data_IF_718689639167
#
_entry.id   IF_718689639167
#
_cell.length_a   1.000
_cell.length_b   1.000
_cell.length_c   1.000
_cell.angle_alpha   90.00
_cell.angle_beta   90.00
_cell.angle_gamma   90.00
#
_symmetry.space_group_name_H-M   'P 1'
#
loop_
_entity.id
_entity.type
_entity.pdbx_description
1 polymer ?
#
# COMPACT_ATOMS: atom_id res chain seq x y z
N UNK A 1 29.98 42.89 -28.95
CA UNK A 1 29.13 42.18 -29.50
C UNK A 1 27.81 43.67 -29.15
N UNK A 2 27.09 43.91 -30.47
CA UNK A 2 25.82 44.89 -30.25
C UNK A 2 25.30 43.95 -29.31
N UNK A 3 24.97 45.69 -28.40
CA UNK A 3 23.80 45.82 -27.73
C UNK A 3 22.07 45.17 -28.48
N UNK A 4 21.85 45.20 -29.47
CA UNK A 4 21.02 44.15 -30.35
C UNK A 4 21.41 42.69 -29.89
N UNK A 5 22.37 42.32 -30.22
CA UNK A 5 22.76 40.69 -30.00
C UNK A 5 22.92 40.38 -28.73
N UNK A 6 23.18 41.33 -27.51
CA UNK A 6 22.72 40.93 -26.05
C UNK A 6 21.53 40.72 -25.90
N UNK A 7 20.46 41.46 -26.56
CA UNK A 7 19.11 41.67 -26.23
C UNK A 7 18.29 40.61 -27.06
N UNK A 8 18.65 39.90 -28.36
CA UNK A 8 18.49 38.67 -28.77
C UNK A 8 18.91 37.47 -27.85
N UNK A 9 19.90 37.59 -27.36
CA UNK A 9 20.48 36.53 -26.47
C UNK A 9 20.06 36.03 -24.93
N UNK A 10 19.96 37.47 -24.55
CA UNK A 10 18.85 37.00 -23.11
C UNK A 10 17.62 36.89 -23.76
N UNK A 11 16.71 37.65 -24.34
CA UNK A 11 15.60 37.14 -25.22
C UNK A 11 15.18 35.01 -24.82
N UNK A 12 16.71 34.88 -26.05
CA UNK A 12 16.45 33.59 -26.22
C UNK A 12 16.39 32.65 -25.39
N UNK A 13 17.78 32.85 -24.07
CA UNK A 13 17.67 32.30 -22.75
C UNK A 13 16.30 32.36 -21.74
N UNK A 14 16.00 33.01 -21.80
CA UNK A 14 14.42 33.60 -21.06
C UNK A 14 13.53 32.63 -21.20
N UNK A 15 13.38 32.66 -23.14
CA UNK A 15 12.67 31.72 -23.56
C UNK A 15 12.96 30.03 -23.20
N UNK A 16 13.98 29.74 -23.24
CA UNK A 16 14.37 28.07 -23.04
C UNK A 16 14.30 28.00 -21.35
N UNK A 17 14.14 28.89 -20.49
CA UNK A 17 13.86 28.90 -19.03
C UNK A 17 12.42 28.99 -19.13
N UNK A 18 11.61 29.65 -19.28
CA UNK A 18 10.14 29.41 -19.53
C UNK A 18 9.43 28.03 -20.18
N UNK A 19 10.28 27.42 -20.99
CA UNK A 19 9.76 26.07 -21.73
C UNK A 19 10.40 25.05 -20.69
N UNK A 20 11.20 24.90 -20.17
CA UNK A 20 11.65 24.31 -18.63
C UNK A 20 10.96 24.56 -17.27
N UNK A 21 10.19 24.92 -17.20
CA UNK A 21 9.14 25.71 -16.42
C UNK A 21 7.73 25.30 -16.43
N UNK A 22 7.26 24.33 -17.72
CA UNK A 22 6.76 23.66 -17.76
C UNK A 22 6.54 22.28 -16.90
N UNK A 23 5.28 22.49 -15.74
CA UNK A 23 5.45 21.29 -14.53
C UNK A 23 5.70 20.19 -14.79
N UNK A 24 6.85 19.82 -14.04
CA UNK A 24 6.95 18.37 -14.00
C UNK A 24 5.51 17.69 -13.17
N UNK A 25 5.11 16.83 -14.50
CA UNK A 25 4.00 15.76 -13.25
C UNK A 25 4.48 15.39 -12.24
N UNK A 26 4.32 15.53 -11.10
CA UNK A 26 4.27 14.93 -9.95
C UNK A 26 3.72 13.59 -9.91
N UNK A 27 4.31 12.35 -10.69
CA UNK A 27 3.88 11.17 -9.93
C UNK A 27 3.65 10.15 -8.93
N UNK A 28 2.67 9.65 -8.90
CA UNK A 28 2.24 9.02 -7.69
C UNK A 28 3.87 7.73 -7.54
N UNK A 29 3.16 7.23 -6.42
CA UNK A 29 4.26 6.35 -5.51
C UNK A 29 4.21 5.69 -6.60
N UNK A 30 2.88 4.65 -7.13
CA UNK A 30 2.50 3.57 -7.62
C UNK A 30 3.15 3.61 -9.25
N UNK A 31 2.89 5.38 -10.02
CA UNK A 31 3.12 5.27 -11.17
C UNK A 31 5.00 5.55 -11.28
N UNK A 32 5.67 6.17 -10.15
CA UNK A 32 7.09 6.33 -10.23
C UNK A 32 7.27 4.41 -9.74
N UNK A 33 6.88 3.82 -9.19
CA UNK A 33 7.84 2.58 -9.10
C UNK A 33 7.38 1.41 -9.42
N UNK A 34 5.64 1.32 -9.78
CA UNK A 34 4.95 0.18 -10.34
C UNK A 34 4.85 -0.94 -9.62
N UNK A 35 5.24 -2.31 -9.95
CA UNK A 35 5.49 -3.04 -9.15
C UNK A 35 6.72 -3.38 -8.03
N UNK A 36 6.34 -3.89 -7.20
CA UNK A 36 7.44 -4.28 -6.19
C UNK A 36 7.61 -5.82 -6.30
N UNK A 37 9.27 -5.89 -5.78
CA UNK A 37 9.73 -7.22 -5.42
C UNK A 37 10.52 -6.99 -4.17
N UNK A 38 10.94 -8.17 -4.33
CA UNK A 38 12.04 -8.71 -3.49
C UNK A 38 13.35 -8.91 -3.87
N UNK A 39 14.87 -8.35 -3.89
CA UNK A 39 15.97 -8.28 -4.10
C UNK A 39 16.95 -8.40 -2.83
N UNK A 40 17.36 -9.84 -2.51
CA UNK A 40 18.07 -9.94 -1.56
C UNK A 40 17.06 -9.55 0.02
N UNK A 41 17.73 -8.73 0.02
CA UNK A 41 17.59 -8.09 1.41
C UNK A 41 16.74 -6.62 1.37
N UNK A 42 16.55 -6.12 0.41
CA UNK A 42 16.11 -5.29 -0.48
C UNK A 42 14.32 -5.15 -0.76
N UNK A 43 13.59 -3.77 -0.76
CA UNK A 43 12.42 -4.16 -1.79
C UNK A 43 12.87 -2.94 -2.99
N UNK A 44 12.46 -3.86 -4.35
CA UNK A 44 12.92 -3.00 -5.24
C UNK A 44 11.62 -2.93 -6.52
N UNK A 45 11.78 -1.65 -7.25
CA UNK A 45 10.58 -1.35 -8.07
C UNK A 45 10.46 -1.86 -9.69
N UNK A 46 9.73 -1.83 -10.55
CA UNK A 46 10.04 -2.36 -11.74
C UNK A 46 11.11 -2.26 -12.40
N UNK A 47 11.60 -1.49 -12.01
CA UNK A 47 13.46 -1.04 -12.59
C UNK A 47 14.06 -1.78 -12.07
N UNK A 48 14.10 -2.02 -10.92
CA UNK A 48 15.13 -2.71 -10.51
C UNK A 48 15.73 -1.75 -9.25
N UNK A 49 15.71 -0.47 -9.10
CA UNK A 49 15.23 0.58 -7.89
C UNK A 49 15.20 0.44 -6.79
N UNK A 50 15.78 0.53 -5.62
CA UNK A 50 15.52 0.78 -4.06
C UNK A 50 14.69 1.42 -3.91
N UNK A 51 13.72 0.86 -3.58
CA UNK A 51 12.19 1.71 -2.77
C UNK A 51 12.21 1.47 -1.13
N UNK A 52 11.66 2.56 -1.12
CA UNK A 52 11.65 2.73 0.99
C UNK A 52 10.24 3.68 0.56
N UNK A 53 9.09 2.80 1.06
CA UNK A 53 7.63 3.56 1.38
C UNK A 53 7.88 3.68 2.74
N UNK A 54 6.56 4.90 2.79
CA UNK A 54 6.56 5.45 4.35
C UNK A 54 5.06 6.29 4.52
N UNK A 55 4.99 6.03 5.32
CA UNK A 55 3.07 5.59 5.59
C UNK A 55 2.59 5.63 7.25
N UNK A 56 1.42 5.44 7.37
CA UNK A 56 0.58 5.55 8.63
C UNK A 56 -0.59 4.01 8.59
N UNK A 57 -0.50 3.23 9.44
CA UNK A 57 -1.39 2.31 9.58
C UNK A 57 -2.71 2.82 9.95
N UNK A 58 -3.72 2.72 9.87
CA UNK A 58 -5.34 2.79 10.42
C UNK A 58 -4.91 1.83 11.75
N UNK A 59 -5.38 2.38 12.95
CA UNK A 59 -6.28 1.18 13.89
C UNK A 59 -7.16 0.70 13.86
N UNK A 60 -7.35 -0.56 14.41
CA UNK A 60 -8.33 -1.66 14.39
C UNK A 60 -9.74 -1.08 13.96
N UNK A 61 -9.90 -1.70 12.99
CA UNK A 61 -10.93 -1.70 12.10
C UNK A 61 -12.24 -1.61 12.45
N UNK A 62 -12.78 -2.49 13.53
CA UNK A 62 -13.93 -3.05 14.52
C UNK A 62 -13.80 -1.52 15.65
N UNK A 63 -12.76 -0.93 15.97
CA UNK A 63 -12.96 0.12 16.55
C UNK A 63 -12.78 1.78 16.32
N UNK A 64 -12.02 1.57 15.15
CA UNK A 64 -11.97 3.25 14.36
C UNK A 64 -12.51 3.19 13.41
N UNK A 65 -13.67 2.52 13.41
CA UNK A 65 -14.42 2.74 11.72
C UNK A 65 -14.84 3.64 11.01
N UNK A 66 -14.20 4.93 11.76
CA UNK A 66 -14.50 6.49 11.11
C UNK A 66 -13.56 7.26 10.52
N UNK A 67 -12.27 5.99 10.31
CA UNK A 67 -10.94 6.23 9.69
C UNK A 67 -10.83 5.55 8.36
N UNK A 68 -12.22 4.33 7.92
CA UNK A 68 -12.09 3.86 7.10
C UNK A 68 -12.50 4.31 5.82
N UNK A 69 -12.10 5.36 5.32
CA UNK A 69 -12.93 5.88 4.55
C UNK A 69 -11.69 7.05 3.06
N UNK A 70 -12.48 7.10 1.91
CA UNK A 70 -11.56 7.91 1.17
C UNK A 70 -10.85 9.13 1.92
N UNK A 71 -11.68 10.08 2.02
CA UNK A 71 -11.19 11.27 2.55
C UNK A 71 -9.65 11.11 3.69
N UNK A 72 -10.00 10.13 4.58
CA UNK A 72 -8.71 9.82 5.77
C UNK A 72 -7.47 8.98 4.79
N UNK A 73 -7.76 8.84 3.85
CA UNK A 73 -6.37 8.27 2.82
C UNK A 73 -6.06 9.28 2.35
N UNK A 74 -6.93 10.01 1.53
CA UNK A 74 -6.45 11.18 0.53
C UNK A 74 -5.82 12.01 1.39
N UNK A 75 -6.48 12.51 2.80
CA UNK A 75 -5.82 13.39 3.44
C UNK A 75 -3.93 12.84 4.22
N UNK A 76 -4.15 11.49 4.37
CA UNK A 76 -2.91 11.07 4.35
C UNK A 76 -1.49 10.67 3.13
N UNK A 77 -2.20 10.94 1.84
CA UNK A 77 -1.53 11.27 0.87
C UNK A 77 -0.91 12.80 0.56
N UNK A 78 -1.88 13.72 0.97
CA UNK A 78 -1.75 15.21 0.06
C UNK A 78 -1.04 15.80 1.69
N UNK A 79 -1.61 15.70 2.74
CA UNK A 79 -0.79 16.70 3.66
C UNK A 79 0.32 15.83 4.50
N UNK A 80 0.03 14.72 4.79
CA UNK A 80 1.18 13.59 5.39
C UNK A 80 2.37 13.48 4.20
N UNK A 81 1.94 13.53 2.85
CA UNK A 81 3.24 12.82 1.71
C UNK A 81 3.23 11.06 2.22
N UNK A 82 2.18 10.66 2.69
CA UNK A 82 2.47 9.18 2.83
C UNK A 82 2.44 8.40 1.64
N UNK A 83 3.48 7.59 0.86
CA UNK A 83 3.72 6.58 0.24
C UNK A 83 2.81 5.46 0.30
N UNK A 84 2.27 4.71 1.48
CA UNK A 84 1.66 3.98 1.29
C UNK A 84 0.98 3.93 3.06
N UNK A 85 -0.14 2.91 2.55
CA UNK A 85 -1.08 3.13 3.73
C UNK A 85 -1.48 1.50 4.36
N UNK A 86 -1.26 1.31 5.41
CA UNK A 86 -1.95 0.11 6.34
C UNK A 86 -3.54 0.08 6.51
N UNK A 87 -4.30 -1.07 6.08
CA UNK A 87 -5.33 -1.69 6.39
C UNK A 87 -5.27 -2.38 7.39
N UNK A 88 -5.47 -2.39 8.68
CA UNK A 88 -5.62 -3.20 9.94
C UNK A 88 -6.81 -3.77 10.38
N UNK A 89 -6.93 -5.17 9.44
CA UNK A 89 -8.27 -5.52 9.75
C UNK A 89 -8.77 -6.24 11.16
N UNK A 90 -9.18 -6.18 11.85
CA UNK A 90 -9.53 -6.42 13.04
C UNK A 90 -10.05 -8.08 12.67
N UNK A 91 -9.58 -9.13 13.46
CA UNK A 91 -10.21 -10.53 13.34
C UNK A 91 -10.82 -11.14 14.63
N UNK A 92 -10.22 -10.98 15.55
CA UNK A 92 -11.08 -11.11 16.61
C UNK A 92 -11.72 -9.98 17.82
N UNK A 93 -12.50 -9.92 18.56
CA UNK A 93 -13.05 -9.15 19.51
C UNK A 93 -14.26 -8.40 18.32
N UNK A 94 -14.74 -8.75 18.08
CA UNK A 94 -15.93 -8.48 17.43
C UNK A 94 -15.67 -7.71 16.24
N UNK A 95 -14.28 -8.36 15.47
CA UNK A 95 -13.94 -8.38 14.05
C UNK A 95 -14.55 -9.26 12.92
N UNK A 96 -13.72 -9.64 12.15
CA UNK A 96 -13.90 -10.30 10.78
C UNK A 96 -14.59 -11.85 11.04
N UNK A 97 -14.07 -12.07 12.28
CA UNK A 97 -14.84 -13.74 12.47
C UNK A 97 -16.25 -13.57 12.57
N UNK A 98 -16.83 -12.08 13.30
CA UNK A 98 -18.05 -12.04 13.56
C UNK A 98 -18.60 -11.49 12.79
N UNK A 99 -18.32 -10.71 12.26
CA UNK A 99 -18.66 -9.56 11.20
C UNK A 99 -17.74 -9.71 9.48
N UNK A 100 -18.07 -10.38 9.25
CA UNK A 100 -16.94 -10.76 8.32
C UNK A 100 -17.21 -9.78 6.38
N UNK A 101 -18.00 -9.47 6.78
CA UNK A 101 -18.74 -8.47 4.96
C UNK A 101 -17.91 -7.17 5.55
N UNK A 102 -18.37 -7.13 6.83
CA UNK A 102 -18.70 -5.53 7.46
C UNK A 102 -17.42 -5.06 7.46
N UNK A 103 -16.07 -6.05 8.22
CA UNK A 103 -15.02 -5.42 8.50
C UNK A 103 -14.30 -5.56 7.04
N UNK A 104 -14.50 -6.40 6.32
CA UNK A 104 -13.89 -6.40 4.78
C UNK A 104 -14.41 -4.97 4.44
N UNK A 105 -15.37 -5.00 4.16
CA UNK A 105 -16.00 -4.03 3.61
C UNK A 105 -15.16 -2.66 3.76
N UNK A 106 -14.66 -2.25 5.11
CA UNK A 106 -13.66 -1.30 5.22
C UNK A 106 -12.22 -1.44 4.72
N UNK A 107 -11.54 -2.43 4.75
CA UNK A 107 -10.58 -3.08 3.83
C UNK A 107 -10.83 -2.43 2.39
N UNK A 108 -11.32 -3.15 1.87
CA UNK A 108 -11.78 -2.81 0.44
C UNK A 108 -11.99 -1.47 0.25
N UNK A 109 -12.51 -0.39 1.34
CA UNK A 109 -12.83 0.70 1.24
C UNK A 109 -11.25 1.52 0.83
N UNK A 110 -10.55 1.30 1.83
CA UNK A 110 -9.17 1.56 1.50
C UNK A 110 -8.34 1.34 0.81
N UNK A 111 -8.67 -0.22 0.39
CA UNK A 111 -7.40 -0.23 -0.82
C UNK A 111 -8.45 0.18 -2.28
N UNK A 112 -9.63 0.52 -2.15
CA UNK A 112 -9.94 1.31 -3.53
C UNK A 112 -9.25 3.15 -3.22
N UNK A 113 -9.12 3.31 -2.22
CA UNK A 113 -9.08 4.55 -1.84
C UNK A 113 -7.54 4.73 -2.65
N UNK A 114 -6.41 3.59 -2.11
CA UNK A 114 -5.14 3.79 -2.07
C UNK A 114 -4.96 3.42 -3.93
N UNK A 115 -5.99 2.82 -4.43
CA UNK A 115 -5.47 2.38 -5.93
C UNK A 115 -6.15 3.81 -6.63
N UNK A 116 -6.92 4.26 -6.65
CA UNK A 116 -7.72 5.37 -7.02
C UNK A 116 -6.14 6.91 -7.10
N UNK A 117 -5.51 6.96 -5.41
CA UNK A 117 -5.28 8.34 -5.41
C UNK A 117 -3.41 7.82 -5.30
N UNK A 118 -2.80 6.69 -6.01
CA UNK A 118 -1.89 6.01 -6.60
C UNK A 118 -0.59 5.89 -5.31
N UNK A 119 -1.48 5.42 -3.86
CA UNK A 119 -0.57 5.12 -2.77
C UNK A 119 -0.61 3.52 -3.25
N UNK A 120 0.48 2.89 -2.69
CA UNK A 120 0.29 1.59 -1.52
C UNK A 120 -0.45 1.13 -0.90
N UNK A 121 -0.84 -0.18 -0.36
CA UNK A 121 -1.76 -0.55 0.71
C UNK A 121 -1.28 -1.81 1.33
N UNK A 122 -1.14 -2.10 2.21
CA UNK A 122 -0.96 -2.96 3.19
C UNK A 122 -2.35 -3.81 4.12
N UNK A 123 -2.64 -4.75 3.41
CA UNK A 123 -4.22 -5.43 3.72
C UNK A 123 -3.11 -6.51 5.06
N UNK A 124 -3.87 -5.94 6.29
CA UNK A 124 -2.88 -6.89 7.53
C UNK A 124 -4.51 -7.49 7.93
N UNK A 125 -3.98 -8.33 7.97
CA UNK A 125 -4.71 -9.83 8.73
C UNK A 125 -4.25 -9.07 10.53
N UNK A 126 -4.78 -8.41 10.86
CA UNK A 126 -5.12 -7.96 12.18
C UNK A 126 -5.20 -8.52 13.87
N UNK A 127 -4.41 -9.80 13.36
CA UNK A 127 -4.71 -10.90 14.73
C UNK A 127 -3.50 -10.96 15.42
N UNK A 128 -3.33 -12.03 16.88
CA UNK A 128 -2.61 -12.35 17.55
C UNK A 128 -2.23 -13.79 17.22
N UNK A 129 -3.79 -13.89 17.07
CA UNK A 129 -4.04 -15.86 16.88
C UNK A 129 -4.19 -16.42 15.53
N UNK A 130 -3.87 -15.96 14.77
CA UNK A 130 -4.40 -16.13 13.21
C UNK A 130 -3.46 -17.70 13.07
N UNK A 131 -2.84 -17.80 13.52
CA UNK A 131 -2.28 -19.84 13.16
C UNK A 131 -3.43 -20.36 14.00
N UNK A 132 -4.41 -20.08 14.74
CA UNK A 132 -6.11 -20.36 14.99
C UNK A 132 -7.12 -20.66 13.85
N UNK A 133 -6.97 -19.37 13.43
CA UNK A 133 -8.05 -18.90 12.31
C UNK A 133 -7.42 -19.27 10.86
N UNK A 134 -6.47 -20.30 10.67
CA UNK A 134 -5.79 -20.49 9.19
C UNK A 134 -7.22 -20.22 7.92
N UNK A 135 -7.87 -21.19 7.93
CA UNK A 135 -9.19 -21.18 6.91
C UNK A 135 -9.68 -19.84 6.93
N UNK A 136 -10.06 -19.49 7.64
CA UNK A 136 -10.36 -17.59 7.68
C UNK A 136 -9.73 -16.85 6.96
N UNK A 137 -8.22 -16.89 7.42
CA UNK A 137 -7.13 -15.91 6.95
C UNK A 137 -6.82 -16.56 4.88
N UNK A 138 -6.95 -17.69 4.99
CA UNK A 138 -6.85 -18.21 3.77
C UNK A 138 -8.35 -18.01 2.95
N UNK A 139 -9.30 -17.89 3.16
CA UNK A 139 -10.36 -17.40 2.32
C UNK A 139 -10.62 -16.17 2.14
N UNK A 140 -10.10 -15.34 3.10
CA UNK A 140 -10.14 -14.08 3.29
C UNK A 140 -8.99 -13.59 2.11
N UNK A 141 -7.72 -13.60 2.41
CA UNK A 141 -6.19 -13.69 1.28
C UNK A 141 -6.91 -14.03 0.00
N UNK A 142 -7.25 -15.41 -0.16
CA UNK A 142 -7.87 -15.68 -1.63
C UNK A 142 -8.30 -14.56 -2.26
N UNK A 143 -9.52 -14.45 -1.57
CA UNK A 143 -10.77 -13.06 -2.34
C UNK A 143 -10.14 -12.19 -2.40
N UNK A 144 -9.12 -11.22 -1.58
CA UNK A 144 -8.53 -10.02 -1.68
C UNK A 144 -7.31 -10.48 -3.06
N UNK A 145 -6.77 -11.65 -2.74
CA UNK A 145 -5.71 -11.50 -4.37
C UNK A 145 -6.65 -11.62 -5.49
N UNK A 146 -7.72 -12.52 -5.35
CA UNK A 146 -8.45 -12.56 -6.78
C UNK A 146 -9.09 -10.89 -7.42
N UNK A 147 -9.25 -10.50 -6.52
CA UNK A 147 -9.64 -8.73 -6.89
C UNK A 147 -8.55 -8.48 -7.32
N UNK A 148 -7.66 -8.34 -6.66
CA UNK A 148 -6.45 -7.19 -6.69
C UNK A 148 -4.94 -7.87 -7.18
N UNK A 149 -5.21 -9.09 -7.94
CA UNK A 149 -3.86 -9.53 -8.21
C UNK A 149 -3.22 -8.12 -9.95
N UNK A 150 -3.71 -7.66 -10.09
CA UNK A 150 -3.64 -6.73 -11.64
C UNK A 150 -2.94 -5.10 -10.76
N UNK A 151 -3.38 -5.54 -9.64
CA UNK A 151 -2.94 -3.70 -8.80
C UNK A 151 -1.50 -4.12 -7.95
N UNK A 152 -0.41 -3.07 -9.05
CA UNK A 152 0.66 -3.06 -8.37
C UNK A 152 0.71 -2.41 -6.61
N UNK A 153 -0.44 -1.62 -6.23
CA UNK A 153 -0.68 -1.01 -4.93
C UNK A 153 -0.67 -1.96 -3.52
N UNK A 154 -1.01 -3.43 -3.77
CA UNK A 154 -1.79 -4.40 -2.81
C UNK A 154 -0.35 -4.84 -2.26
N UNK A 155 -0.04 -4.93 -0.52
CA UNK A 155 1.16 -5.80 -0.25
C UNK A 155 -0.02 -6.53 0.71
N UNK A 156 0.13 -7.54 1.09
CA UNK A 156 -0.56 -8.50 1.91
C UNK A 156 0.47 -9.17 3.23
N UNK A 157 -0.41 -8.82 4.62
CA UNK A 157 0.53 -8.96 5.92
C UNK A 157 -0.33 -9.92 6.37
N UNK A 158 0.11 -11.13 6.47
CA UNK A 158 -0.99 -12.23 6.48
C UNK A 158 -0.84 -12.61 8.09
N UNK A 159 -0.13 -12.29 9.23
CA UNK A 159 -0.05 -12.22 10.34
C UNK A 159 0.60 -11.11 11.26
N UNK A 160 -0.42 -10.32 11.98
CA UNK A 160 0.27 -8.68 12.62
C UNK A 160 1.16 -9.58 13.83
N UNK A 161 0.74 -9.73 14.69
CA UNK A 161 2.21 -10.01 15.47
C UNK A 161 1.69 -11.31 16.40
N UNK A 162 2.52 -12.51 15.93
CA UNK A 162 2.53 -13.63 16.70
C UNK A 162 2.69 -13.78 17.95
N UNK A 163 2.14 -14.00 19.37
CA UNK A 163 2.13 -14.10 20.50
C UNK A 163 2.80 -15.08 20.76
N UNK A 164 4.20 -15.20 21.28
CA UNK A 164 4.37 -16.37 22.16
C UNK A 164 4.38 -17.87 21.47
N UNK A 165 4.02 -18.24 20.63
CA UNK A 165 4.45 -19.25 19.54
C UNK A 165 5.66 -19.47 18.70
N UNK A 166 5.67 -20.88 18.55
CA UNK A 166 7.13 -21.26 17.65
C UNK A 166 7.00 -20.99 16.46
N UNK A 167 8.54 -20.43 16.28
CA UNK A 167 8.64 -20.37 14.35
C UNK A 167 8.01 -21.62 13.82
N UNK A 168 8.55 -22.44 13.72
CA UNK A 168 8.31 -23.96 12.65
C UNK A 168 7.58 -24.38 13.32
N UNK A 169 6.72 -25.05 14.16
CA UNK A 169 5.31 -25.45 13.85
C UNK A 169 4.10 -24.60 14.08
N UNK A 170 4.71 -23.15 14.27
CA UNK A 170 3.20 -22.58 14.52
C UNK A 170 3.32 -21.54 13.14
N UNK A 171 4.46 -20.58 13.07
CA UNK A 171 4.49 -19.10 12.15
C UNK A 171 4.23 -19.42 10.83
N UNK A 172 4.91 -20.52 10.75
CA UNK A 172 5.98 -20.88 9.34
C UNK A 172 5.34 -21.40 8.50
N UNK A 173 4.12 -22.61 9.30
CA UNK A 173 3.10 -23.08 8.37
C UNK A 173 2.14 -22.78 8.15
N UNK A 174 1.72 -21.74 9.19
CA UNK A 174 0.47 -20.84 8.85
C UNK A 174 0.76 -20.09 7.66
N UNK A 175 2.02 -19.50 7.88
CA UNK A 175 2.30 -18.45 5.93
C UNK A 175 2.61 -19.13 5.06
N UNK A 176 2.81 -20.23 4.97
CA UNK A 176 3.47 -21.27 3.97
C UNK A 176 1.61 -21.85 3.19
N UNK A 177 0.51 -22.20 4.37
CA UNK A 177 -1.02 -22.56 3.60
C UNK A 177 -1.31 -21.09 3.38
N UNK A 178 -1.43 -19.95 4.05
CA UNK A 178 -1.79 -18.93 3.55
C UNK A 178 -1.40 -18.13 2.44
N UNK A 179 0.15 -17.67 2.21
CA UNK A 179 0.63 -17.76 0.87
C UNK A 179 0.38 -18.56 -0.12
N UNK A 180 0.33 -20.22 0.26
CA UNK A 180 -0.26 -20.80 -1.08
C UNK A 180 -1.44 -20.44 -1.81
N UNK A 181 -2.69 -19.94 -0.92
CA UNK A 181 -3.84 -19.32 -1.32
C UNK A 181 -3.98 -18.46 -2.26
N UNK A 182 -3.04 -17.22 -1.44
CA UNK A 182 -2.49 -15.71 -2.27
C UNK A 182 -2.03 -16.57 -3.43
N UNK A 183 -0.66 -17.67 -3.73
CA UNK A 183 -0.21 -17.39 -4.73
C UNK A 183 -1.21 -18.36 -6.41
N UNK A 184 -2.28 -18.70 -6.32
CA UNK A 184 -3.41 -19.93 -7.15
C UNK A 184 -3.66 -18.67 -7.71
#
# INVERSE_FOLDING_TARGET
MSRKNLLSLVLIVAVIWCISAAGQKILTPVEKHGFLRVDGNRIVDQHGEVVQLRGMSLCWSQWFPKHYNYETVKWLRDDWHCDIVRAALAVEWDGYLSHPDMEQSKIETVVHAAIDLGMYVIIDWHDHHANRNVEAAKKFFGEMARKYNLFPNVIYEPFNEPEKIDWADSVKPYHEAVIAEIRK
#
